data_IF_238419497915
#
_entry.id   IF_238419497915
#
_cell.length_a   1.000
_cell.length_b   1.000
_cell.length_c   1.000
_cell.angle_alpha   90.00
_cell.angle_beta   90.00
_cell.angle_gamma   90.00
#
_symmetry.space_group_name_H-M   'P 1'
#
loop_
_entity.id
_entity.type
_entity.pdbx_description
1 polymer ?
#
# COMPACT_ATOMS: atom_id res chain seq x y z
N UNK A 1 13.37 -29.51 -4.59
CA UNK A 1 12.38 -28.80 -3.30
C UNK A 1 11.75 -27.63 -3.45
N UNK A 2 10.35 -27.68 -2.89
CA UNK A 2 9.69 -26.05 -2.85
C UNK A 2 10.48 -25.28 -2.09
N UNK A 3 10.75 -24.18 -2.45
CA UNK A 3 10.99 -23.07 -1.34
C UNK A 3 10.37 -21.92 -0.94
N UNK A 4 8.88 -21.64 -1.62
CA UNK A 4 8.43 -20.73 -1.57
C UNK A 4 6.97 -21.20 -1.45
N UNK A 5 6.02 -20.60 -0.36
CA UNK A 5 4.48 -20.71 -0.30
C UNK A 5 3.86 -19.89 -1.60
N UNK A 6 2.81 -19.40 -2.19
CA UNK A 6 1.90 -19.24 -2.83
C UNK A 6 0.87 -19.56 -2.37
N UNK A 7 -0.25 -18.30 -1.68
CA UNK A 7 -1.47 -18.61 -0.71
C UNK A 7 -2.56 -17.55 -0.86
N UNK A 8 -3.53 -18.11 -1.30
CA UNK A 8 -4.48 -17.27 -2.37
C UNK A 8 -5.29 -17.37 -0.96
N UNK A 9 -5.72 -16.03 -0.31
CA UNK A 9 -7.18 -15.81 0.44
C UNK A 9 -8.58 -14.74 -0.07
N UNK A 10 -9.61 -15.45 0.36
CA UNK A 10 -10.44 -14.61 0.10
C UNK A 10 -10.55 -13.36 0.65
N UNK A 11 -11.17 -12.13 0.93
CA UNK A 11 -11.62 -11.31 1.83
C UNK A 11 -12.98 -11.06 1.01
N UNK A 12 -13.98 -10.89 1.97
CA UNK A 12 -15.56 -10.45 2.14
C UNK A 12 -15.69 -8.66 1.59
N UNK A 13 -15.81 -8.11 0.69
CA UNK A 13 -16.03 -6.52 0.86
C UNK A 13 -17.55 -5.85 1.98
N UNK A 14 -18.61 -6.42 1.71
CA UNK A 14 -19.10 -6.63 2.96
C UNK A 14 -19.42 -7.58 3.91
N UNK A 15 -18.83 -8.95 4.03
CA UNK A 15 -18.79 -10.10 5.01
C UNK A 15 -17.51 -9.70 5.43
N UNK A 16 -17.54 -10.09 6.91
CA UNK A 16 -16.60 -10.59 8.12
C UNK A 16 -15.36 -11.40 7.37
N UNK A 17 -15.99 -11.99 6.25
CA UNK A 17 -15.16 -13.43 5.23
C UNK A 17 -13.30 -13.39 5.23
N UNK A 18 -12.53 -14.05 5.99
CA UNK A 18 -11.30 -13.37 5.82
C UNK A 18 -10.70 -14.99 5.67
N UNK A 19 -10.50 -16.18 4.84
CA UNK A 19 -10.68 -17.29 4.83
C UNK A 19 -9.27 -17.65 3.53
N UNK A 20 -8.16 -18.62 4.02
CA UNK A 20 -6.98 -18.79 2.84
C UNK A 20 -8.40 -20.04 2.22
N UNK A 21 -8.29 -19.78 0.77
CA UNK A 21 -8.75 -20.89 0.06
C UNK A 21 -8.03 -21.74 -0.86
N UNK A 22 -6.53 -21.32 -1.03
CA UNK A 22 -5.73 -21.91 -1.87
C UNK A 22 -4.21 -21.96 -1.70
N UNK A 23 -3.67 -22.81 -1.47
CA UNK A 23 -1.81 -22.89 -1.45
C UNK A 23 -1.55 -24.16 -2.04
N UNK A 24 -0.16 -23.27 -3.15
CA UNK A 24 0.79 -23.72 -3.39
C UNK A 24 2.41 -23.78 -3.57
N UNK A 25 3.12 -25.23 -3.57
CA UNK A 25 3.91 -24.39 -3.04
C UNK A 25 4.94 -24.30 -4.87
N UNK A 26 6.57 -23.24 -4.41
CA UNK A 26 6.80 -23.27 -5.58
C UNK A 26 8.34 -22.96 -5.40
N UNK A 27 8.93 -22.94 -6.49
CA UNK A 27 10.73 -23.02 -6.08
C UNK A 27 10.41 -21.37 -6.92
N UNK A 28 10.46 -21.34 -8.06
CA UNK A 28 10.68 -20.31 -8.89
C UNK A 28 9.16 -19.69 -9.95
N UNK A 29 8.03 -19.33 -9.03
CA UNK A 29 7.05 -18.65 -9.73
C UNK A 29 7.57 -17.41 -10.58
N UNK A 30 6.31 -18.48 -11.69
CA UNK A 30 6.79 -17.80 -12.96
C UNK A 30 5.18 -17.22 -13.12
N UNK A 31 4.96 -16.03 -14.01
CA UNK A 31 4.22 -15.17 -14.29
C UNK A 31 2.91 -16.31 -14.95
N UNK A 32 3.50 -17.13 -15.86
CA UNK A 32 2.26 -17.58 -16.65
C UNK A 32 1.79 -19.41 -15.67
N UNK A 33 2.66 -19.48 -14.81
CA UNK A 33 1.96 -20.65 -13.70
C UNK A 33 1.48 -19.87 -12.26
N UNK A 34 1.68 -18.46 -12.24
CA UNK A 34 0.60 -17.55 -11.22
C UNK A 34 -0.45 -17.18 -12.31
N UNK A 35 -0.84 -17.03 -13.63
CA UNK A 35 -1.73 -16.68 -14.18
C UNK A 35 -3.01 -18.27 -14.42
N UNK A 36 -2.08 -19.25 -14.50
CA UNK A 36 -2.70 -20.18 -13.92
C UNK A 36 -3.62 -20.67 -13.24
N UNK A 37 -2.86 -20.58 -11.82
CA UNK A 37 -3.42 -20.61 -10.91
C UNK A 37 -4.41 -19.77 -10.26
N UNK A 38 -4.04 -18.78 -10.88
CA UNK A 38 -5.34 -17.30 -10.05
C UNK A 38 -6.42 -17.81 -10.83
N UNK A 39 -6.22 -18.11 -12.14
CA UNK A 39 -7.67 -18.23 -12.87
C UNK A 39 -8.55 -20.00 -12.55
N UNK A 40 -7.54 -20.36 -11.61
CA UNK A 40 -8.19 -21.87 -11.39
C UNK A 40 -8.49 -21.69 -9.97
N UNK A 41 -8.34 -20.40 -8.99
CA UNK A 41 -8.90 -20.24 -7.91
C UNK A 41 -10.30 -19.76 -7.94
N UNK A 42 -9.81 -18.24 -9.22
CA UNK A 42 -11.43 -17.71 -9.34
C UNK A 42 -12.16 -18.71 -9.82
N UNK A 43 -12.30 -19.05 -10.90
CA UNK A 43 -13.03 -20.09 -11.73
C UNK A 43 -13.56 -21.22 -10.35
N UNK A 44 -13.46 -21.85 -9.37
CA UNK A 44 -13.50 -22.45 -8.26
C UNK A 44 -14.37 -21.60 -7.19
N UNK A 45 -14.17 -20.45 -6.76
CA UNK A 45 -14.74 -19.53 -6.20
C UNK A 45 -16.22 -19.08 -7.15
N UNK A 46 -16.05 -18.65 -8.10
CA UNK A 46 -17.18 -18.56 -8.98
C UNK A 46 -18.15 -19.27 -9.18
N UNK A 47 -17.73 -20.60 -9.49
CA UNK A 47 -18.88 -21.81 -9.43
C UNK A 47 -19.25 -22.23 -7.79
N UNK A 48 -18.71 -21.80 -7.05
CA UNK A 48 -19.76 -21.63 -5.33
C UNK A 48 -20.53 -20.73 -5.13
N UNK A 49 -20.65 -19.83 -6.47
CA UNK A 49 -21.22 -18.73 -5.92
C UNK A 49 -20.96 -17.40 -5.28
N UNK A 50 -19.64 -17.37 -5.31
CA UNK A 50 -18.62 -16.23 -4.52
C UNK A 50 -18.00 -15.54 -5.98
N UNK A 51 -18.53 -14.26 -5.79
CA UNK A 51 -18.63 -13.22 -6.67
C UNK A 51 -16.66 -12.83 -6.66
N UNK A 52 -15.89 -13.00 -7.47
CA UNK A 52 -14.91 -12.28 -7.64
C UNK A 52 -14.25 -10.93 -8.01
N UNK A 53 -14.24 -9.87 -7.75
CA UNK A 53 -14.36 -8.92 -8.55
C UNK A 53 -12.91 -7.60 -8.40
N UNK A 54 -12.07 -8.40 -7.57
CA UNK A 54 -11.11 -7.78 -7.41
C UNK A 54 -9.96 -8.45 -7.19
N UNK A 55 -8.34 -8.23 -7.71
CA UNK A 55 -7.30 -9.12 -7.16
C UNK A 55 -6.51 -8.08 -6.82
N UNK A 56 -6.01 -8.15 -5.38
CA UNK A 56 -5.30 -7.53 -4.87
C UNK A 56 -3.66 -8.15 -4.32
N UNK A 57 -2.63 -7.45 -4.65
CA UNK A 57 -1.53 -8.31 -4.73
C UNK A 57 -0.18 -7.05 -4.23
N UNK A 58 0.78 -7.14 -3.51
CA UNK A 58 2.36 -6.59 -3.58
C UNK A 58 2.39 -6.05 -5.25
N UNK A 59 3.55 -4.95 -5.42
CA UNK A 59 3.93 -5.33 -6.85
C UNK A 59 5.67 -5.62 -6.87
N UNK A 60 5.62 -6.49 -6.35
CA UNK A 60 6.71 -7.67 -7.09
C UNK A 60 6.75 -7.84 -8.57
N UNK A 61 7.74 -8.24 -8.92
CA UNK A 61 7.99 -8.32 -10.33
C UNK A 61 7.07 -9.16 -10.77
N UNK A 62 6.74 -10.40 -10.51
CA UNK A 62 5.99 -11.73 -10.73
C UNK A 62 4.84 -10.85 -11.07
N UNK A 63 4.20 -10.49 -10.00
CA UNK A 63 2.40 -10.01 -9.88
C UNK A 63 2.34 -8.90 -10.96
N UNK A 64 2.99 -7.67 -10.93
CA UNK A 64 3.42 -7.14 -12.24
C UNK A 64 3.67 -7.72 -13.34
N UNK A 65 4.38 -8.82 -13.90
CA UNK A 65 4.55 -9.18 -14.61
C UNK A 65 2.97 -10.09 -15.27
N UNK A 66 2.26 -10.83 -14.33
CA UNK A 66 1.29 -11.05 -14.24
C UNK A 66 0.08 -10.33 -14.81
N UNK A 67 -0.23 -9.26 -13.96
CA UNK A 67 -1.00 -7.88 -14.69
C UNK A 67 -1.00 -7.70 -16.28
N UNK A 68 0.61 -7.61 -16.73
CA UNK A 68 0.46 -7.20 -17.72
C UNK A 68 -0.05 -8.25 -18.79
N UNK A 69 -0.47 -9.67 -18.60
CA UNK A 69 -0.57 -10.42 -19.51
C UNK A 69 -1.87 -10.72 -20.04
N UNK A 70 -2.82 -9.75 -18.97
CA UNK A 70 -4.21 -9.75 -19.37
C UNK A 70 -4.87 -8.62 -20.68
N UNK A 71 -5.83 -8.80 -21.01
CA UNK A 71 -6.18 -7.88 -21.75
C UNK A 71 -7.11 -7.12 -21.07
N UNK A 72 -6.78 -5.34 -21.21
CA UNK A 72 -7.73 -4.74 -20.21
C UNK A 72 -9.34 -4.72 -21.13
N UNK A 73 -10.19 -4.89 -19.70
CA UNK A 73 -11.23 -4.08 -20.50
C UNK A 73 -11.74 -2.78 -20.21
N UNK A 74 -10.96 -2.02 -19.48
CA UNK A 74 -11.14 -0.63 -20.00
C UNK A 74 -9.43 -0.20 -20.78
N UNK A 75 -9.54 0.86 -22.04
CA UNK A 75 -8.31 1.06 -22.45
C UNK A 75 -8.47 2.35 -21.72
N UNK A 76 -7.20 2.71 -21.47
CA UNK A 76 -6.60 4.20 -20.78
C UNK A 76 -5.51 4.66 -21.50
N UNK A 77 -5.29 5.76 -22.22
CA UNK A 77 -4.22 6.69 -22.58
C UNK A 77 -3.16 6.12 -22.32
N UNK A 78 -3.00 6.26 -20.58
CA UNK A 78 -1.97 5.89 -20.26
C UNK A 78 -0.72 4.07 -20.98
N UNK A 79 -1.54 3.70 -20.99
CA UNK A 79 -1.10 2.06 -21.47
C UNK A 79 -1.57 0.93 -20.69
N UNK A 80 -1.75 1.73 -19.19
CA UNK A 80 -2.03 0.72 -17.59
C UNK A 80 -3.17 -0.19 -17.99
N UNK A 81 -3.02 -1.31 -17.36
CA UNK A 81 -3.78 -2.47 -17.29
C UNK A 81 -4.20 -2.64 -15.64
N UNK A 82 -5.37 -2.10 -15.57
CA UNK A 82 -6.00 -2.30 -14.30
C UNK A 82 -7.35 -3.20 -14.06
N UNK A 83 -7.56 -3.37 -15.10
CA UNK A 83 -8.94 -4.43 -15.43
C UNK A 83 -8.49 -5.86 -16.21
N UNK A 84 -9.47 -6.45 -16.39
CA UNK A 84 -9.88 -7.94 -17.23
C UNK A 84 -10.88 -8.22 -16.99
N UNK A 85 -11.85 -8.38 -18.14
CA UNK A 85 -12.45 -9.42 -18.17
C UNK A 85 -12.77 -11.19 -17.15
N UNK A 86 -13.83 -11.07 -16.47
CA UNK A 86 -13.57 -12.28 -16.07
C UNK A 86 -14.13 -13.21 -16.65
N UNK A 87 -13.22 -14.24 -16.79
CA UNK A 87 -13.27 -15.77 -17.89
C UNK A 87 -13.87 -16.51 -17.12
N UNK A 88 -14.82 -16.29 -16.17
CA UNK A 88 -15.65 -17.33 -15.40
C UNK A 88 -16.56 -16.62 -14.88
N UNK A 89 -16.94 -15.37 -15.25
CA UNK A 89 -18.18 -14.37 -15.28
C UNK A 89 -17.95 -13.34 -16.15
N UNK A 90 -18.64 -13.41 -17.59
CA UNK A 90 -18.24 -12.44 -18.65
C UNK A 90 -19.12 -11.41 -18.18
N UNK A 91 -19.91 -11.59 -17.40
CA UNK A 91 -20.71 -9.92 -17.11
C UNK A 91 -20.25 -9.19 -16.43
N UNK A 92 -19.01 -9.56 -15.59
CA UNK A 92 -18.33 -8.75 -14.69
C UNK A 92 -16.45 -8.45 -14.98
N UNK A 93 -15.84 -7.34 -14.47
CA UNK A 93 -14.96 -7.23 -14.83
C UNK A 93 -14.42 -8.12 -13.24
N UNK A 94 -12.69 -8.02 -13.19
CA UNK A 94 -11.72 -8.15 -12.52
C UNK A 94 -10.76 -7.03 -12.38
N UNK A 95 -11.16 -5.91 -11.04
CA UNK A 95 -10.12 -5.32 -10.72
C UNK A 95 -8.91 -5.52 -10.17
N UNK A 96 -7.73 -5.41 -10.71
CA UNK A 96 -6.33 -5.06 -10.16
C UNK A 96 -6.14 -3.72 -9.12
N UNK A 97 -5.59 -4.22 -8.20
CA UNK A 97 -5.20 -3.39 -6.85
C UNK A 97 -3.75 -3.73 -6.06
N UNK A 98 -2.93 -2.66 -6.56
CA UNK A 98 -1.81 -3.41 -5.65
C UNK A 98 -2.01 -2.72 -4.54
N UNK A 99 -1.40 -3.68 -3.58
CA UNK A 99 -1.22 -3.35 -2.13
C UNK A 99 -0.85 -1.59 -1.35
N UNK A 100 -1.56 -0.98 -1.41
CA UNK A 100 -1.93 0.65 -0.86
C UNK A 100 -0.99 0.81 0.08
N UNK A 101 -1.08 0.30 1.57
CA UNK A 101 0.28 0.03 2.61
C UNK A 101 1.44 0.10 2.10
N UNK A 102 1.78 -1.13 1.00
CA UNK A 102 3.41 -1.30 0.42
C UNK A 102 3.10 -0.21 -0.75
N UNK A 103 2.70 0.65 -1.57
CA UNK A 103 3.03 1.41 -1.95
C UNK A 103 3.55 2.36 -1.53
N UNK A 104 2.77 3.16 -0.37
CA UNK A 104 3.27 4.18 0.61
C UNK A 104 4.74 3.57 1.15
N UNK A 105 4.80 2.71 0.99
CA UNK A 105 6.17 2.04 1.50
C UNK A 105 7.15 2.21 0.57
N UNK A 106 6.94 1.83 -0.64
CA UNK A 106 7.75 1.92 -1.71
C UNK A 106 8.24 3.38 -1.83
N UNK A 107 6.88 4.35 -2.16
CA UNK A 107 6.90 5.84 -2.33
C UNK A 107 7.72 6.71 -1.43
N UNK A 108 7.42 5.96 -0.20
CA UNK A 108 8.82 6.71 0.74
C UNK A 108 10.24 6.26 0.40
N UNK A 109 10.05 4.85 0.29
CA UNK A 109 11.72 4.52 0.24
C UNK A 109 12.42 5.40 -1.14
N UNK A 110 11.70 5.34 -2.04
CA UNK A 110 12.05 6.68 -3.29
C UNK A 110 12.19 7.67 -2.97
N UNK A 111 11.59 8.63 -1.58
CA UNK A 111 11.59 9.73 -1.52
C UNK A 111 12.82 9.92 -0.30
N UNK A 112 12.81 8.72 0.56
CA UNK A 112 14.71 8.57 1.49
C UNK A 112 15.64 8.10 0.53
N UNK A 113 15.72 7.86 -0.66
CA UNK A 113 16.69 7.90 -1.54
C UNK A 113 17.16 9.09 -2.29
N UNK A 114 15.92 10.20 -2.05
CA UNK A 114 15.83 11.78 -2.88
C UNK A 114 17.07 12.58 -2.58
N UNK A 115 18.03 12.27 -1.19
CA UNK A 115 18.95 12.79 -0.29
C UNK A 115 19.96 13.50 -1.73
N UNK A 116 19.84 14.45 -1.76
CA UNK A 116 21.17 15.50 -2.53
C UNK A 116 22.27 15.06 -2.33
N UNK A 117 22.83 14.30 -1.57
CA UNK A 117 24.16 14.00 -1.13
C UNK A 117 25.17 12.60 -1.68
N UNK A 118 25.66 13.05 -2.84
CA UNK A 118 26.47 12.54 -3.91
C UNK A 118 26.63 11.07 -3.66
N UNK A 119 27.34 10.65 -2.48
CA UNK A 119 27.36 9.09 -2.40
C UNK A 119 26.72 8.30 -1.82
N UNK A 120 25.39 8.87 -1.75
CA UNK A 120 24.02 8.14 -1.03
C UNK A 120 22.39 7.59 -2.00
N UNK A 121 22.82 9.14 -2.84
CA UNK A 121 21.79 9.02 -3.57
C UNK A 121 21.49 8.14 -5.03
N UNK A 122 20.17 7.99 -5.26
CA UNK A 122 19.88 6.82 -6.16
C UNK A 122 18.68 8.12 -6.68
N UNK A 123 18.12 9.19 -6.29
CA UNK A 123 17.28 9.37 -7.03
C UNK A 123 17.33 11.22 -6.62
N UNK A 124 17.30 11.95 -7.75
CA UNK A 124 17.36 13.59 -7.70
C UNK A 124 16.11 13.95 -8.06
N UNK A 125 14.67 13.85 -7.27
CA UNK A 125 13.48 14.15 -7.58
C UNK A 125 13.28 15.43 -7.45
N UNK A 126 12.45 16.07 -8.65
CA UNK A 126 12.49 17.29 -8.45
C UNK A 126 10.89 17.61 -9.73
N UNK A 127 10.34 18.61 -9.34
CA UNK A 127 8.76 19.05 -10.07
C UNK A 127 9.06 20.72 -10.24
N UNK A 128 8.50 21.50 -10.58
CA UNK A 128 8.18 22.80 -10.85
C UNK A 128 9.84 23.89 -10.85
N UNK A 129 11.16 23.02 -10.87
CA UNK A 129 12.57 23.38 -10.82
C UNK A 129 12.58 23.38 -9.17
N UNK A 130 11.81 22.98 -8.64
CA UNK A 130 12.57 22.93 -6.76
C UNK A 130 12.68 21.17 -6.46
N UNK A 131 13.46 20.93 -5.65
CA UNK A 131 13.86 19.09 -5.25
C UNK A 131 12.51 19.08 -4.57
N UNK A 132 12.66 17.59 -4.45
CA UNK A 132 11.63 16.89 -3.56
C UNK A 132 12.31 16.13 -2.80
N UNK A 133 13.55 16.86 -1.80
CA UNK A 133 14.17 15.88 -1.24
C UNK A 133 13.98 15.73 0.15
N UNK A 134 14.93 14.31 0.70
CA UNK A 134 14.74 14.00 2.32
C UNK A 134 15.27 15.08 2.89
N UNK A 135 16.38 15.88 2.48
CA UNK A 135 16.90 16.75 3.29
C UNK A 135 16.30 17.72 3.97
N UNK A 136 15.14 17.94 3.38
CA UNK A 136 14.41 18.99 4.35
C UNK A 136 13.41 17.51 5.42
N UNK A 137 13.15 16.62 5.39
CA UNK A 137 12.92 16.09 6.45
C UNK A 137 13.98 15.99 7.67
N UNK A 138 15.47 15.83 7.25
CA UNK A 138 16.59 15.69 8.10
C UNK A 138 16.76 17.04 8.56
N UNK A 139 16.78 18.06 8.31
CA UNK A 139 17.10 19.35 8.56
C UNK A 139 15.48 19.91 9.76
N UNK A 140 14.28 19.53 9.21
CA UNK A 140 13.19 19.68 10.05
C UNK A 140 13.16 18.94 11.67
N UNK A 141 13.41 17.63 11.11
CA UNK A 141 14.14 17.03 12.39
C UNK A 141 14.86 17.20 13.52
N UNK A 142 16.03 17.73 12.39
CA UNK A 142 17.58 18.34 13.47
C UNK A 142 17.10 19.74 14.64
N UNK A 143 16.08 20.19 13.88
CA UNK A 143 15.73 21.93 14.27
C UNK A 143 14.62 21.83 15.27
N UNK A 144 13.80 20.69 15.27
CA UNK A 144 12.39 20.36 16.15
C UNK A 144 13.44 19.36 17.47
N UNK A 145 14.94 18.61 17.42
CA UNK A 145 15.64 18.51 18.53
C UNK A 145 15.59 19.30 19.67
N UNK A 146 16.16 21.08 18.96
CA UNK A 146 16.45 21.89 19.66
C UNK A 146 14.97 22.87 20.22
N UNK A 147 14.10 22.37 20.22
CA UNK A 147 12.48 22.72 20.98
C UNK A 147 12.04 21.89 21.72
N UNK A 148 11.37 22.26 22.86
CA UNK A 148 10.36 21.56 24.12
C UNK A 148 9.06 20.67 23.54
N UNK A 149 8.75 21.80 22.66
CA UNK A 149 7.57 21.35 21.72
C UNK A 149 7.49 21.02 20.28
N UNK A 150 6.93 20.03 19.94
CA UNK A 150 7.47 20.08 18.35
C UNK A 150 6.34 20.02 17.81
N UNK A 151 5.99 19.99 16.72
CA UNK A 151 4.55 19.99 15.59
C UNK A 151 5.08 18.80 15.30
N UNK A 152 5.91 18.31 14.60
CA UNK A 152 5.85 16.93 13.94
C UNK A 152 6.36 15.53 14.83
N UNK A 153 5.96 16.39 16.20
CA UNK A 153 6.06 14.73 17.88
C UNK A 153 6.00 13.42 16.94
N UNK A 154 5.94 13.17 16.00
CA UNK A 154 5.87 11.43 15.66
C UNK A 154 7.16 11.14 15.35
N UNK A 155 7.91 11.88 14.96
CA UNK A 155 9.13 11.67 14.10
C UNK A 155 10.04 11.74 14.76
N UNK A 156 10.52 10.28 14.83
CA UNK A 156 11.69 9.83 15.62
C UNK A 156 13.15 9.69 14.79
N UNK A 157 14.08 9.04 14.92
CA UNK A 157 15.32 8.27 14.43
C UNK A 157 15.06 7.82 13.74
N UNK A 158 14.35 6.19 13.72
CA UNK A 158 13.73 5.37 13.30
C UNK A 158 12.73 5.58 11.76
N UNK A 159 12.17 7.05 12.26
CA UNK A 159 11.79 7.90 10.63
C UNK A 159 13.02 8.49 10.06
N UNK A 160 13.59 8.51 10.14
CA UNK A 160 14.58 9.80 9.42
C UNK A 160 15.78 8.79 8.89
N UNK A 161 16.26 7.89 9.92
CA UNK A 161 17.27 6.84 9.34
C UNK A 161 17.03 5.57 9.72
N UNK A 162 16.13 4.35 9.13
CA UNK A 162 15.31 3.51 8.86
C UNK A 162 16.36 2.79 8.43
N UNK A 163 16.86 1.76 9.67
CA UNK A 163 17.65 0.86 9.41
C UNK A 163 16.47 -0.11 8.62
N UNK A 164 17.23 -1.77 8.20
CA UNK A 164 16.41 -2.63 7.52
C UNK A 164 14.81 -2.77 7.21
N UNK A 165 14.94 -2.90 9.13
CA UNK A 165 13.65 -3.22 9.71
C UNK A 165 12.56 -2.24 9.67
N UNK A 166 13.21 -1.29 9.88
CA UNK A 166 11.88 0.24 10.20
C UNK A 166 11.71 0.60 8.78
N UNK A 167 12.57 -0.21 7.22
CA UNK A 167 12.03 0.34 6.10
C UNK A 167 11.32 -0.56 5.53
N UNK A 168 10.84 -1.55 6.21
CA UNK A 168 9.26 -2.43 6.26
C UNK A 168 8.61 -1.95 6.97
N UNK A 169 8.61 -0.93 7.62
CA UNK A 169 6.97 -0.67 8.51
C UNK A 169 6.31 0.20 8.08
N UNK A 170 5.35 0.31 7.46
CA UNK A 170 4.30 0.63 7.04
C UNK A 170 4.04 1.89 8.07
N UNK A 171 4.11 2.02 9.11
CA UNK A 171 4.11 2.79 9.87
C UNK A 171 4.44 4.18 9.91
N UNK A 172 6.47 3.91 10.12
CA UNK A 172 7.26 4.98 9.80
C UNK A 172 6.73 5.87 8.59
N UNK A 173 6.74 5.13 7.54
CA UNK A 173 6.16 5.64 5.86
C UNK A 173 4.94 6.62 6.39
N UNK A 174 3.95 6.58 6.78
CA UNK A 174 2.52 6.39 7.15
C UNK A 174 3.15 7.91 8.18
N UNK A 175 3.91 8.52 9.04
CA UNK A 175 4.17 8.88 9.73
C UNK A 175 5.08 10.30 9.36
N UNK A 176 6.10 10.42 8.27
CA UNK A 176 6.38 10.84 7.67
C UNK A 176 5.96 11.39 6.69
N UNK A 177 5.14 10.63 5.53
CA UNK A 177 4.48 11.44 5.01
C UNK A 177 3.02 12.02 4.99
N UNK A 178 3.02 12.66 6.01
CA UNK A 178 1.47 12.53 6.91
C UNK A 178 1.34 14.63 6.67
N UNK A 179 -0.13 14.65 7.12
CA UNK A 179 -0.27 15.99 7.07
C UNK A 179 0.10 16.93 7.83
N UNK A 180 0.60 16.35 9.30
CA UNK A 180 1.21 17.29 10.07
C UNK A 180 2.51 17.39 9.92
N UNK A 181 3.41 16.63 9.33
CA UNK A 181 4.72 16.85 8.50
C UNK A 181 4.74 18.05 7.78
N UNK A 182 3.95 17.82 6.54
CA UNK A 182 3.54 18.99 5.70
C UNK A 182 3.55 20.40 6.18
N UNK A 183 2.09 20.37 7.14
CA UNK A 183 2.33 21.63 7.94
C UNK A 183 3.54 22.13 8.43
N UNK A 184 4.54 21.75 9.21
CA UNK A 184 5.28 21.61 9.94
C UNK A 184 6.38 22.23 9.01
N UNK A 185 6.58 21.59 8.01
CA UNK A 185 7.46 22.32 6.70
C UNK A 185 7.09 23.47 6.24
N UNK A 186 5.86 23.13 5.76
CA UNK A 186 5.20 24.85 5.01
C UNK A 186 5.77 26.09 6.78
N UNK A 187 5.20 25.85 7.59
CA UNK A 187 5.74 26.51 8.56
C UNK A 187 7.30 26.96 8.91
N UNK A 188 7.72 26.14 8.40
CA UNK A 188 9.62 27.01 8.12
C UNK A 188 10.12 27.89 7.45
N UNK A 189 8.74 28.28 6.38
CA UNK A 189 9.02 29.30 5.50
C UNK A 189 10.56 29.02 4.07
N UNK A 190 10.61 27.98 4.34
CA UNK A 190 11.83 27.55 3.26
C UNK A 190 11.23 27.27 1.60
N UNK A 191 11.50 28.40 1.03
CA UNK A 191 11.52 28.61 -0.59
C UNK A 191 11.58 27.29 -1.32
N UNK A 192 12.34 26.62 -0.73
CA UNK A 192 12.68 25.40 -1.59
C UNK A 192 12.19 24.07 -1.37
N UNK A 193 11.77 24.15 -0.37
CA UNK A 193 11.21 23.24 0.48
C UNK A 193 9.68 22.98 -0.14
N UNK A 194 8.96 23.65 -0.52
CA UNK A 194 7.74 23.83 -0.86
C UNK A 194 7.23 22.57 -1.82
N UNK A 195 7.95 22.85 -3.00
CA UNK A 195 7.27 20.88 -3.37
C UNK A 195 7.22 19.73 -2.96
N UNK A 196 8.44 19.98 -1.57
CA UNK A 196 8.79 18.59 -1.16
C UNK A 196 6.97 18.70 -0.25
N UNK A 197 6.67 19.41 0.58
CA UNK A 197 5.45 19.49 1.33
C UNK A 197 4.10 19.40 0.25
N UNK A 198 4.55 19.86 -0.68
CA UNK A 198 2.70 19.79 -1.81
C UNK A 198 3.03 18.28 -2.02
N UNK A 199 4.00 17.44 -2.04
CA UNK A 199 4.61 15.33 -2.50
C UNK A 199 3.88 14.76 -1.37
N UNK A 200 4.78 15.50 -0.16
CA UNK A 200 3.81 15.18 1.20
C UNK A 200 2.11 14.84 1.28
N UNK A 201 1.76 16.13 0.39
CA UNK A 201 0.80 16.70 1.55
C UNK A 201 -0.55 15.61 0.25
N UNK A 202 -0.29 15.91 -1.27
CA UNK A 202 -0.32 14.85 -2.20
C UNK A 202 -0.74 13.44 -2.26
N UNK A 203 0.62 12.69 -1.64
CA UNK A 203 0.99 11.24 -1.43
C UNK A 203 0.15 11.23 0.19
N UNK A 204 -0.50 11.68 0.95
CA UNK A 204 -1.10 11.60 2.69
C UNK A 204 -2.59 11.83 2.38
N UNK A 205 -2.97 12.75 1.09
CA UNK A 205 -4.66 12.39 1.02
C UNK A 205 -4.69 11.23 -0.16
N UNK A 206 -4.13 10.97 -0.54
CA UNK A 206 -4.72 10.12 -1.81
C UNK A 206 -4.73 8.69 -1.03
N UNK A 207 -3.21 8.54 0.06
CA UNK A 207 -3.05 7.22 1.19
C UNK A 207 -4.52 7.48 1.93
N UNK A 208 -4.87 8.87 2.64
CA UNK A 208 -5.80 8.67 3.13
C UNK A 208 -7.07 8.39 2.75
N UNK A 209 -7.10 8.31 1.26
CA UNK A 209 -8.47 8.50 0.17
C UNK A 209 -8.84 6.98 -0.07
N UNK A 210 -7.44 6.12 0.21
CA UNK A 210 -7.76 3.99 0.07
C UNK A 210 -7.40 3.61 1.04
N UNK A 211 -7.13 4.28 1.89
CA UNK A 211 -6.80 3.54 3.73
C UNK A 211 -8.14 3.88 4.65
N UNK A 212 -8.91 4.10 4.47
CA UNK A 212 -10.70 4.29 5.29
C UNK A 212 -10.75 2.69 6.10
N UNK A 213 -10.63 2.44 7.10
CA UNK A 213 -11.08 1.24 7.36
C UNK A 213 -12.41 0.62 8.21
N UNK A 214 -13.21 2.19 8.42
CA UNK A 214 -14.43 1.76 9.16
C UNK A 214 -15.12 2.77 9.10
N UNK A 215 -16.31 3.10 9.60
CA UNK A 215 -17.29 3.98 9.24
C UNK A 215 -16.84 5.48 10.09
N UNK A 216 -16.36 5.27 11.45
CA UNK A 216 -16.36 5.87 12.20
C UNK A 216 -14.91 6.98 12.22
N UNK A 217 -13.77 6.08 11.66
CA UNK A 217 -12.79 6.77 11.04
C UNK A 217 -12.67 8.05 11.30
N UNK A 218 -13.12 8.75 10.24
CA UNK A 218 -13.54 9.81 9.46
C UNK A 218 -13.28 11.19 10.82
N UNK A 219 -14.15 10.77 11.34
CA UNK A 219 -15.09 11.62 12.49
C UNK A 219 -14.23 11.67 14.10
N UNK A 220 -13.73 10.34 13.78
CA UNK A 220 -12.41 10.08 15.22
C UNK A 220 -11.16 10.79 14.61
N UNK A 221 -10.85 10.64 13.61
CA UNK A 221 -9.90 11.57 13.05
C UNK A 221 -9.95 13.10 12.84
N UNK A 222 -10.84 13.41 12.59
CA UNK A 222 -11.18 14.44 11.96
C UNK A 222 -10.82 14.98 10.40
N UNK A 223 -10.74 13.62 9.54
CA UNK A 223 -10.06 13.75 7.82
C UNK A 223 -11.39 13.24 7.27
N UNK A 224 -11.43 13.75 6.67
CA UNK A 224 -13.10 14.03 5.67
C UNK A 224 -12.31 12.97 4.63
N UNK A 225 -11.26 12.67 4.25
CA UNK A 225 -10.61 11.56 3.47
C UNK A 225 -9.80 9.94 3.71
N UNK A 226 -10.52 10.17 4.81
CA UNK A 226 -10.79 8.39 5.79
C UNK A 226 -12.33 7.59 5.55
N UNK A 227 -13.38 8.92 5.23
CA UNK A 227 -14.80 8.58 5.02
C UNK A 227 -15.14 7.41 4.29
N UNK A 228 -16.05 6.27 4.22
CA UNK A 228 -16.04 5.64 3.91
C UNK A 228 -16.80 6.41 2.33
N UNK A 229 -16.80 5.78 1.53
CA UNK A 229 -17.08 5.63 -0.38
C UNK A 229 -18.84 5.99 0.12
N UNK A 230 -19.54 6.65 -0.58
CA UNK A 230 -21.11 6.06 -0.79
C UNK A 230 -21.11 6.86 -2.34
N UNK A 231 -22.16 6.72 -2.97
CA UNK A 231 -23.04 7.78 -4.05
C UNK A 231 -22.19 9.25 -3.98
N UNK A 232 -22.15 9.84 -2.79
CA UNK A 232 -21.96 11.33 -2.79
C UNK A 232 -20.25 10.78 -2.69
N UNK A 233 -19.44 10.34 -4.26
CA UNK A 233 -18.02 9.84 -3.55
C UNK A 233 -17.07 11.20 -3.50
N UNK A 234 -15.56 11.16 -3.60
CA UNK A 234 -14.75 11.88 -3.74
C UNK A 234 -13.62 11.73 -4.11
N UNK A 235 -14.32 11.47 -5.68
CA UNK A 235 -12.76 10.73 -6.40
C UNK A 235 -11.69 12.06 -7.42
N UNK A 236 -12.69 13.39 -7.21
CA UNK A 236 -11.34 14.15 -7.49
C UNK A 236 -10.46 14.69 -7.10
N UNK A 237 -9.79 13.90 -5.46
CA UNK A 237 -9.10 13.82 -5.03
C UNK A 237 -7.60 12.95 -5.68
N UNK A 238 -8.47 11.77 -6.14
CA UNK A 238 -7.43 10.62 -6.93
C UNK A 238 -7.79 11.02 -8.21
N UNK A 239 -8.03 12.14 -8.83
CA UNK A 239 -7.56 11.98 -9.98
C UNK A 239 -6.81 13.31 -10.19
N UNK A 240 -7.08 13.96 -9.65
CA UNK A 240 -6.00 15.32 -9.15
C UNK A 240 -4.86 15.15 -8.81
N UNK A 241 -4.61 13.88 -8.10
CA UNK A 241 -3.49 12.76 -7.71
C UNK A 241 -2.33 12.40 -9.05
N UNK A 242 -3.54 11.69 -10.14
CA UNK A 242 -2.84 11.24 -10.89
C UNK A 242 -2.37 12.63 -12.08
N UNK A 243 -3.44 13.25 -12.08
CA UNK A 243 -2.63 14.95 -13.00
C UNK A 243 -1.82 15.18 -12.31
N UNK A 244 -1.27 15.12 -11.43
CA UNK A 244 -0.36 15.63 -10.71
C UNK A 244 1.10 14.53 -11.07
N UNK A 245 0.81 13.26 -10.87
CA UNK A 245 1.45 11.99 -11.59
C UNK A 245 1.85 12.25 -12.94
N UNK A 246 1.04 12.61 -13.77
CA UNK A 246 1.41 12.72 -15.42
C UNK A 246 2.24 14.00 -15.19
N UNK A 247 1.64 15.34 -14.79
CA UNK A 247 2.55 16.76 -14.94
C UNK A 247 4.14 16.44 -14.36
N UNK A 248 4.16 15.70 -13.71
CA UNK A 248 5.34 15.60 -13.18
C UNK A 248 6.27 14.30 -13.53
N UNK A 249 5.63 13.10 -14.68
CA UNK A 249 6.40 12.56 -15.23
C UNK A 249 6.66 13.21 -16.26
N UNK A 250 5.90 13.83 -17.11
CA UNK A 250 6.10 14.85 -18.27
C UNK A 250 7.15 15.91 -18.35
N UNK A 251 7.30 16.32 -16.96
CA UNK A 251 8.54 17.35 -16.40
C UNK A 251 9.57 16.64 -16.31
N UNK A 252 9.60 15.44 -15.39
CA UNK A 252 10.71 14.85 -15.60
C UNK A 252 11.43 13.81 -16.27
N UNK A 253 11.03 13.58 -17.34
CA UNK A 253 10.70 13.69 -18.81
C UNK A 253 11.78 14.87 -19.91
N UNK A 254 11.44 16.36 -19.48
CA UNK A 254 12.10 17.15 -20.28
C UNK A 254 13.77 17.27 -19.56
N UNK A 255 14.98 17.08 -20.49
CA UNK A 255 15.97 17.18 -20.42
C UNK A 255 16.25 18.47 -19.51
N UNK A 256 15.76 19.39 -20.34
CA UNK A 256 16.28 21.05 -20.25
C UNK A 256 15.69 21.56 -18.88
N UNK A 257 15.08 20.42 -18.24
CA UNK A 257 15.12 20.90 -16.34
C UNK A 257 16.44 20.93 -16.01
N UNK A 258 17.22 22.18 -15.78
CA UNK A 258 18.31 22.47 -14.84
C UNK A 258 18.09 22.88 -13.67
N UNK A 259 18.88 22.50 -12.85
CA UNK A 259 18.66 22.66 -11.32
C UNK A 259 19.50 24.32 -11.01
N UNK A 260 18.59 24.96 -10.45
CA UNK A 260 19.98 26.26 -10.55
C UNK A 260 20.40 25.85 -8.75
N UNK A 261 21.47 25.75 -8.72
CA UNK A 261 22.38 25.98 -7.75
C UNK A 261 22.84 26.87 -7.05
N UNK A 262 22.29 28.15 -7.78
CA UNK A 262 22.81 29.05 -6.93
C UNK A 262 21.86 29.78 -6.11
N UNK A 263 20.97 28.82 -5.37
CA UNK A 263 20.13 28.91 -4.27
C UNK A 263 20.82 28.00 -2.88
N UNK A 264 21.97 28.57 -2.56
CA UNK A 264 22.30 28.13 -1.02
C UNK A 264 22.57 26.66 -0.81
N UNK A 265 23.74 26.30 -0.81
CA UNK A 265 24.48 24.99 -0.59
C UNK A 265 25.51 25.35 0.70
N UNK A 266 25.11 26.80 1.55
CA UNK A 266 25.78 27.09 2.49
C UNK A 266 25.19 26.19 4.26
N UNK A 267 24.93 24.97 4.24
CA UNK A 267 24.10 24.10 5.00
C UNK A 267 23.66 22.51 4.87
N UNK A 268 25.18 22.00 4.31
CA UNK A 268 25.58 20.87 5.12
C UNK A 268 27.15 20.39 5.86
N UNK A 269 27.03 21.21 6.45
CA UNK A 269 28.54 20.63 7.37
C UNK A 269 28.12 19.63 8.35
N UNK A 270 28.27 18.04 8.00
CA UNK A 270 28.39 17.34 8.84
C UNK A 270 29.53 17.60 9.96
N UNK A 271 28.56 18.14 11.52
CA UNK A 271 29.26 18.26 12.46
C UNK A 271 29.43 16.76 13.17
N UNK A 272 30.71 15.94 12.35
CA UNK A 272 30.85 14.82 13.49
C UNK A 272 31.82 13.97 12.78
N UNK A 273 33.24 14.84 12.49
CA UNK A 273 34.41 14.40 11.94
C UNK A 273 35.80 14.84 12.24
N UNK A 274 36.34 15.01 13.55
CA UNK A 274 38.34 15.67 13.40
C UNK A 274 38.42 14.90 12.67
N UNK A 275 39.25 15.34 11.81
CA UNK A 275 40.11 15.12 10.99
C UNK A 275 40.66 16.00 9.38
N UNK A 276 41.40 16.79 9.50
CA UNK A 276 42.48 17.11 8.27
C UNK A 276 41.60 17.98 7.07
N UNK A 277 41.33 19.50 7.23
CA UNK A 277 41.52 19.82 5.97
C UNK A 277 42.58 19.88 5.20
N UNK A 278 42.56 19.51 4.02
CA UNK A 278 43.14 19.83 3.16
C UNK A 278 42.27 20.67 1.59
N UNK A 279 42.65 21.76 1.99
CA UNK A 279 41.47 23.03 0.92
C UNK A 279 42.25 22.38 -0.47
N UNK A 280 41.68 21.61 -1.18
CA UNK A 280 41.83 21.46 -2.92
C UNK A 280 40.47 22.54 -3.66
N UNK A 281 40.90 23.13 -4.67
CA UNK A 281 40.03 23.75 -5.55
C UNK A 281 38.72 23.63 -5.80
N UNK A 282 38.02 24.67 -5.63
CA UNK A 282 36.38 24.96 -5.97
C UNK A 282 36.49 24.88 -7.46
N UNK A 283 36.59 23.69 -8.10
CA UNK A 283 35.81 23.09 -9.76
C UNK A 283 34.62 23.87 -9.29
N UNK A 284 34.42 24.66 -10.54
CA UNK A 284 33.18 25.29 -10.84
C UNK A 284 32.19 23.89 -11.34
N UNK A 285 30.63 23.75 -10.71
CA UNK A 285 30.26 22.87 -10.48
C UNK A 285 29.56 22.66 -11.69
N UNK A 286 29.84 21.76 -13.00
CA UNK A 286 29.04 21.90 -14.24
C UNK A 286 28.02 20.72 -13.94
N UNK A 287 26.89 21.64 -14.80
CA UNK A 287 25.60 20.92 -14.42
C UNK A 287 25.49 19.26 -14.73
N UNK A 288 25.12 18.86 -13.55
CA UNK A 288 25.43 17.10 -13.42
C UNK A 288 23.78 16.51 -14.14
N UNK A 289 23.72 16.43 -15.15
CA UNK A 289 23.08 15.94 -15.58
C UNK A 289 22.21 14.32 -15.28
N UNK A 290 20.84 14.70 -14.40
CA UNK A 290 20.76 13.84 -13.59
C UNK A 290 19.89 13.12 -14.95
N UNK A 291 19.58 11.62 -14.64
CA UNK A 291 18.72 10.38 -15.69
C UNK A 291 17.14 11.31 -15.29
N UNK A 292 16.62 11.52 -16.25
CA UNK A 292 14.99 11.37 -16.26
C UNK A 292 13.97 10.79 -15.42
N UNK A 293 15.16 9.11 -15.18
CA UNK A 293 14.33 8.61 -14.59
C UNK A 293 14.50 8.16 -12.96
N UNK A 294 15.30 9.32 -12.34
CA UNK A 294 15.96 9.66 -11.30
C UNK A 294 15.31 10.50 -10.62
N UNK A 295 14.44 11.82 -11.70
CA UNK A 295 13.99 12.92 -10.84
C UNK A 295 12.63 12.56 -10.54
N UNK A 296 11.85 11.53 -10.62
CA UNK A 296 10.72 11.19 -9.66
C UNK A 296 10.84 9.85 -9.32
N UNK A 297 9.22 9.20 -9.17
CA UNK A 297 9.29 7.65 -8.36
C UNK A 297 9.75 6.85 -9.46
N UNK A 298 9.93 5.69 -8.86
CA UNK A 298 10.37 4.39 -9.22
C UNK A 298 9.05 4.33 -10.26
N UNK A 299 9.18 3.49 -11.45
CA UNK A 299 8.69 3.22 -12.33
C UNK A 299 7.49 2.26 -12.31
N UNK A 300 8.24 0.94 -11.18
CA UNK A 300 7.31 0.38 -10.39
C UNK A 300 6.37 0.88 -9.04
N UNK A 301 6.55 1.74 -8.94
CA UNK A 301 5.59 2.31 -7.76
C UNK A 301 4.49 3.65 -8.43
N UNK A 302 5.35 4.10 -9.54
CA UNK A 302 4.56 4.78 -10.26
C UNK A 302 3.13 4.03 -11.45
N UNK A 303 3.83 2.87 -11.32
CA UNK A 303 2.72 2.09 -12.49
C UNK A 303 1.74 1.54 -11.12
N UNK A 304 2.21 0.87 -10.33
CA UNK A 304 1.38 0.45 -9.01
C UNK A 304 0.48 1.64 -8.75
N UNK A 305 0.39 2.85 -8.40
CA UNK A 305 0.03 4.02 -7.70
C UNK A 305 -1.24 4.05 -8.94
N UNK A 306 -0.74 4.27 -10.12
CA UNK A 306 -1.82 4.61 -11.57
C UNK A 306 -2.83 3.10 -11.24
N UNK A 307 -2.25 1.86 -11.32
CA UNK A 307 -3.45 0.90 -11.85
C UNK A 307 -4.40 0.67 -10.30
N UNK A 308 -3.66 0.98 -9.16
CA UNK A 308 -4.71 1.07 -7.83
C UNK A 308 -5.83 2.38 -8.37
N UNK A 309 -5.05 3.38 -8.49
CA UNK A 309 -6.00 4.60 -8.39
C UNK A 309 -7.10 5.06 -9.60
N UNK A 310 -6.61 4.09 -11.37
CA UNK A 310 -7.94 3.90 -12.06
C UNK A 310 -8.60 2.65 -11.93
N UNK A 311 -8.00 1.39 -11.03
CA UNK A 311 -8.99 0.50 -10.92
C UNK A 311 -9.98 0.83 -9.86
N UNK A 312 -9.66 1.55 -8.61
CA UNK A 312 -10.69 2.06 -7.37
C UNK A 312 -12.01 2.68 -7.69
N UNK A 313 -11.49 4.00 -8.52
CA UNK A 313 -13.57 4.32 -8.72
C UNK A 313 -14.43 3.25 -9.40
N UNK A 314 -13.82 2.95 -10.87
CA UNK A 314 -14.72 2.02 -11.61
C UNK A 314 -15.30 0.38 -10.30
N UNK A 315 -14.30 0.02 -9.83
CA UNK A 315 -14.31 -0.95 -8.73
C UNK A 315 -16.03 -0.27 -7.98
N UNK A 316 -15.35 0.88 -7.10
CA UNK A 316 -16.29 1.39 -6.09
C UNK A 316 -17.81 1.24 -6.75
N UNK A 317 -17.84 2.47 -8.05
CA UNK A 317 -19.01 2.61 -8.88
C UNK A 317 -19.46 1.24 -8.57
N UNK A 318 -19.11 0.34 -9.17
CA UNK A 318 -19.79 -0.81 -9.05
C UNK A 318 -20.18 -1.78 -7.91
N UNK A 319 -19.62 -1.87 -7.47
CA UNK A 319 -20.09 -2.10 -5.48
C UNK A 319 -21.40 -1.41 -5.19
N UNK A 320 -21.17 -0.13 -5.54
CA UNK A 320 -22.18 0.68 -5.21
C UNK A 320 -23.45 0.50 -5.82
N UNK A 321 -23.50 0.13 -7.07
CA UNK A 321 -24.42 0.00 -7.91
C UNK A 321 -25.53 -1.23 -7.76
N UNK A 322 -24.54 -2.80 -7.06
CA UNK A 322 -24.23 -3.62 -7.21
C UNK A 322 -25.48 -3.62 -5.61
N UNK A 323 -25.87 -2.45 -4.82
CA UNK A 323 -26.52 -2.21 -3.32
C UNK A 323 -25.74 -2.26 -2.35
N UNK A 324 -24.17 -1.88 -2.59
CA UNK A 324 -23.68 -1.74 -1.05
C UNK A 324 -23.74 -0.01 -0.78
N UNK A 325 -24.25 -0.38 0.55
CA UNK A 325 -24.81 1.03 0.81
C UNK A 325 -23.55 2.12 1.21
N UNK A 326 -22.56 1.64 1.36
CA UNK A 326 -20.28 1.97 1.59
C UNK A 326 -19.84 1.62 1.56
N UNK A 327 -18.49 1.55 1.19
CA UNK A 327 -17.61 1.02 0.77
C UNK A 327 -15.94 1.38 1.80
N UNK A 328 -15.73 0.74 2.63
CA UNK A 328 -13.91 0.86 3.39
C UNK A 328 -12.84 0.55 2.34
N UNK A 329 -12.08 1.73 2.31
CA UNK A 329 -11.27 1.54 1.18
C UNK A 329 -10.36 0.37 1.43
N UNK A 330 -9.94 0.36 3.00
CA UNK A 330 -8.97 -0.71 3.69
C UNK A 330 -9.45 -2.47 3.11
N UNK A 331 -10.68 -2.31 2.82
CA UNK A 331 -10.71 -4.07 2.22
C UNK A 331 -9.79 -3.91 1.27
N UNK A 332 -9.30 -3.55 0.51
CA UNK A 332 -8.47 -3.78 -0.81
C UNK A 332 -7.47 -3.44 -0.15
N UNK A 333 -7.06 -4.56 0.82
CA UNK A 333 -5.34 -4.04 1.39
C UNK A 333 -5.38 -5.80 1.20
N UNK A 334 -4.10 -6.38 1.50
CA UNK A 334 -3.46 -7.41 1.31
C UNK A 334 -3.16 -7.57 3.22
N UNK A 335 -3.01 -6.59 3.68
CA UNK A 335 -2.71 -6.96 6.09
C UNK A 335 -3.14 -7.84 6.12
N UNK A 336 -5.06 -8.53 5.93
CA UNK A 336 -5.46 -9.93 6.48
C UNK A 336 -4.34 -10.89 6.08
N UNK A 337 -3.90 -11.10 5.00
CA UNK A 337 -3.11 -12.21 3.96
C UNK A 337 -1.54 -12.08 5.10
N UNK A 338 -0.99 -10.96 5.56
CA UNK A 338 0.58 -10.74 6.27
C UNK A 338 0.17 -11.23 7.66
N UNK A 339 -0.79 -10.71 8.13
CA UNK A 339 -1.66 -11.14 9.17
C UNK A 339 -1.62 -12.89 9.56
N UNK A 340 -2.01 -13.40 8.37
CA UNK A 340 -2.25 -14.84 8.45
C UNK A 340 -0.44 -15.53 8.18
N UNK A 341 0.27 -15.00 7.75
CA UNK A 341 1.53 -15.40 7.55
C UNK A 341 2.15 -15.39 8.74
N UNK A 342 1.66 -13.94 9.57
CA UNK A 342 2.47 -13.45 10.99
C UNK A 342 2.22 -14.75 12.08
N UNK A 343 0.87 -15.25 11.95
CA UNK A 343 0.22 -16.35 12.67
C UNK A 343 0.55 -17.05 12.69
N UNK A 344 0.87 -17.92 11.32
CA UNK A 344 1.85 -18.92 10.81
C UNK A 344 2.48 -19.17 11.28
N UNK A 345 3.99 -18.21 11.22
CA UNK A 345 5.43 -17.87 11.89
C UNK A 345 5.01 -17.89 13.83
N UNK A 346 4.40 -17.06 14.13
CA UNK A 346 4.00 -17.06 15.29
C UNK A 346 3.47 -18.93 15.90
N UNK A 347 2.59 -19.20 15.38
CA UNK A 347 2.04 -20.56 15.21
C UNK A 347 3.45 -21.57 15.72
N UNK A 348 4.96 -21.39 15.63
CA UNK A 348 5.81 -22.11 15.47
C UNK A 348 6.67 -22.40 17.01
N UNK A 349 6.25 -21.02 18.09
CA UNK A 349 7.05 -20.77 19.14
C UNK A 349 8.77 -19.65 18.34
N UNK A 350 9.65 -20.75 19.12
CA UNK A 350 11.07 -19.90 18.72
C UNK A 350 11.25 -20.28 17.21
N UNK A 351 10.32 -20.85 16.40
CA UNK A 351 10.88 -21.41 15.06
C UNK A 351 10.29 -19.61 14.00
N UNK A 352 10.71 -18.71 13.98
CA UNK A 352 10.22 -17.67 13.09
C UNK A 352 10.32 -17.88 11.64
N UNK A 353 10.97 -18.92 11.17
CA UNK A 353 11.28 -19.14 9.93
C UNK A 353 10.44 -21.19 9.44
N UNK A 354 9.46 -21.53 9.16
CA UNK A 354 8.83 -22.97 9.34
C UNK A 354 9.41 -23.05 8.16
N UNK A 355 9.19 -24.81 7.92
CA UNK A 355 9.76 -25.02 6.56
C UNK A 355 8.42 -25.55 5.58
N UNK A 356 8.21 -25.89 4.87
CA UNK A 356 7.28 -26.28 4.10
C UNK A 356 5.98 -26.95 4.41
N UNK A 357 6.16 -28.07 5.23
CA UNK A 357 5.55 -28.97 5.67
C UNK A 357 5.05 -28.29 6.68
N UNK A 358 5.88 -27.58 7.63
CA UNK A 358 5.23 -27.05 8.40
C UNK A 358 4.26 -26.28 8.38
N UNK A 359 4.38 -25.16 7.76
CA UNK A 359 3.86 -23.83 6.83
C UNK A 359 2.11 -24.48 6.49
N UNK A 360 2.84 -25.46 5.32
CA UNK A 360 1.36 -26.14 5.29
C UNK A 360 0.38 -26.50 6.22
N UNK A 361 1.05 -27.64 7.06
CA UNK A 361 0.12 -28.64 8.44
C UNK A 361 -0.28 -27.34 9.15
N UNK A 362 0.40 -25.86 9.08
CA UNK A 362 -0.31 -25.11 10.15
C UNK A 362 -1.39 -24.27 9.55
N UNK A 363 -1.41 -24.33 8.16
CA UNK A 363 -2.58 -23.36 7.92
C UNK A 363 -3.76 -24.49 7.39
N UNK A 364 -3.49 -25.77 7.16
CA UNK A 364 -4.53 -26.39 7.14
C UNK A 364 -5.20 -27.09 9.16
N UNK A 365 -4.35 -26.61 9.90
CA UNK A 365 -5.17 -26.59 11.03
C UNK A 365 -5.48 -25.36 11.69
N UNK A 366 -4.97 -24.35 10.88
CA UNK A 366 -5.54 -23.04 11.17
C UNK A 366 -7.24 -22.76 10.64
N UNK A 367 -7.20 -23.26 9.58
CA UNK A 367 -8.27 -23.33 8.64
C UNK A 367 -9.42 -24.36 9.55
N UNK A 368 -9.23 -25.12 9.92
CA UNK A 368 -9.93 -25.98 10.97
C UNK A 368 -10.03 -25.63 12.05
N UNK A 369 -9.18 -24.81 12.66
CA UNK A 369 -10.27 -24.15 14.20
C UNK A 369 -10.93 -22.25 13.75
N UNK A 370 -10.69 -22.37 12.40
CA UNK A 370 -11.60 -21.17 11.99
C UNK A 370 -13.02 -21.75 12.11
N UNK A 371 -13.20 -23.31 11.06
CA UNK A 371 -14.39 -23.55 11.18
C UNK A 371 -15.07 -24.07 12.46
N UNK A 372 -14.57 -24.07 13.26
CA UNK A 372 -14.51 -24.93 14.59
C UNK A 372 -14.87 -23.41 15.69
N UNK A 373 -15.26 -22.10 15.07
CA UNK A 373 -15.58 -21.37 16.06
C UNK A 373 -14.77 -20.66 17.24
N UNK A 374 -13.53 -21.73 17.41
CA UNK A 374 -12.94 -21.19 18.72
C UNK A 374 -12.08 -19.36 18.30
N UNK A 375 -12.60 -18.93 19.39
CA UNK A 375 -12.11 -17.74 19.72
C UNK A 375 -10.36 -17.78 19.98
N UNK A 376 -9.64 -17.08 19.39
CA UNK A 376 -8.05 -17.29 19.97
C UNK A 376 -7.56 -16.87 20.75
N UNK A 377 -7.24 -16.64 21.66
CA UNK A 377 -6.74 -15.85 22.50
C UNK A 377 -5.67 -14.82 22.30
N UNK A 378 -6.29 -13.34 23.28
CA UNK A 378 -5.55 -11.76 22.37
C UNK A 378 -4.44 -12.21 21.69
N UNK A 379 -4.53 -11.11 21.05
CA UNK A 379 -3.53 -10.11 20.21
C UNK A 379 -4.05 -9.03 19.94
N UNK A 380 -2.99 -7.78 19.77
CA UNK A 380 -3.20 -6.41 19.98
C UNK A 380 -4.32 -5.41 19.23
N UNK A 381 -5.47 -6.41 18.64
CA UNK A 381 -6.31 -5.56 17.73
C UNK A 381 -7.87 -5.55 18.64
N UNK A 382 -8.21 -4.48 19.01
CA UNK A 382 -9.15 -3.87 19.57
C UNK A 382 -10.15 -5.17 19.88
N UNK A 383 -10.72 -5.28 21.54
CA UNK A 383 -11.63 -6.44 21.33
C UNK A 383 -13.70 -5.80 21.10
N UNK A 384 -14.44 -6.79 20.44
CA UNK A 384 -15.77 -6.83 20.39
C UNK A 384 -16.41 -7.53 21.60
N UNK A 385 -17.26 -7.12 22.34
CA UNK A 385 -17.61 -7.95 23.81
C UNK A 385 -18.37 -8.50 23.54
N UNK A 386 -18.66 -9.14 22.73
CA UNK A 386 -20.14 -10.22 22.79
C UNK A 386 -19.53 -11.45 23.69
N UNK A 387 -20.03 -11.73 24.50
CA UNK A 387 -20.03 -12.98 25.27
C UNK A 387 -20.90 -14.21 24.64
N UNK A 388 -20.14 -14.86 24.02
CA UNK A 388 -20.66 -16.47 23.38
C UNK A 388 -21.04 -17.57 24.28
N UNK A 389 -21.81 -18.01 25.01
CA UNK A 389 -21.99 -19.33 26.05
C UNK A 389 -22.20 -20.94 25.08
N UNK A 390 -20.82 -21.71 25.44
CA UNK A 390 -20.92 -22.90 24.72
C UNK A 390 -21.09 -23.72 25.45
N UNK A 391 -22.15 -24.81 25.06
CA UNK A 391 -22.58 -25.89 25.70
C UNK A 391 -22.12 -26.78 25.49
N UNK A 392 -22.16 -27.83 26.22
CA UNK A 392 -21.88 -29.60 25.82
C UNK A 392 -22.84 -30.02 25.52
N UNK A 393 -24.33 -29.39 25.14
CA UNK A 393 -25.36 -30.39 24.87
C UNK A 393 -25.42 -30.45 23.59
N UNK A 394 -25.44 -31.68 22.66
CA UNK A 394 -25.76 -32.06 21.30
C UNK A 394 -26.49 -30.90 20.68
N UNK A 395 -25.93 -30.17 19.67
CA UNK A 395 -26.49 -29.33 18.61
C UNK A 395 -28.22 -30.04 18.32
N UNK A 396 -29.46 -29.21 18.94
CA UNK A 396 -30.71 -29.70 18.71
C UNK A 396 -30.45 -29.76 16.95
N UNK A 397 -31.04 -31.32 16.77
CA UNK A 397 -31.57 -31.67 14.62
C UNK A 397 -32.17 -30.52 14.37
N UNK A 398 -31.95 -29.60 13.58
CA UNK A 398 -32.72 -29.21 12.56
C UNK A 398 -33.74 -29.60 12.05
N UNK A 399 -35.41 -29.45 12.75
CA UNK A 399 -36.44 -30.42 11.28
C UNK A 399 -36.21 -29.82 9.99
N UNK A 400 -36.08 -31.04 9.47
CA UNK A 400 -35.88 -30.20 8.16
C UNK A 400 -37.12 -30.39 7.30
N UNK A 401 -37.83 -29.33 7.14
CA UNK A 401 -39.24 -29.52 6.76
C UNK A 401 -38.53 -29.08 5.21
N UNK A 402 -38.68 -29.82 4.57
CA UNK A 402 -38.69 -30.06 3.11
C UNK A 402 -40.24 -29.61 2.18
N UNK A 403 -40.35 -28.66 2.24
CA UNK A 403 -40.96 -27.64 1.42
C UNK A 403 -40.84 -26.00 1.16
N UNK A 404 -40.46 -26.05 0.31
CA UNK A 404 -40.27 -24.62 -0.35
C UNK A 404 -41.38 -23.85 0.16
N UNK A 405 -41.35 -22.02 0.94
CA UNK A 405 -42.70 -21.63 1.02
C UNK A 405 -43.49 -20.79 -0.53
N UNK A 406 -43.00 -21.67 -1.48
CA UNK A 406 -43.79 -20.80 -2.64
C UNK A 406 -44.73 -22.78 -3.16
N UNK A 407 -44.50 -23.29 -2.07
CA UNK A 407 -45.42 -24.78 -2.08
C UNK A 407 -46.36 -24.89 -1.65
N UNK A 408 -46.65 -23.69 -0.43
CA UNK A 408 -47.75 -24.03 0.60
C UNK A 408 -48.76 -22.85 0.13
N UNK A 409 -50.11 -23.54 -0.57
CA UNK A 409 -51.19 -22.82 -0.67
C UNK A 409 -51.58 -21.75 0.15
#
# INVERSE_FOLDING_TARGET
MASKIMVYMIKGVSSGIKEVVATFGCNNLSANQMKVWTWRVIGALERSGIAVIAFVSDGCSINRAFIKKHKPATVHPSGVIFDTWNKCARDRKLFFISDVPHLLKTTRNCFLNSRWDKLKSRRKMMKNGKRISWDFIIKLYNQAQKKTLRKSYKLNAMNIYPDSYARMKVKYAAQVMSATVCKDLRSQGWCNASETALFIEKVNDWFDCLNGAHTSIAQKKKNPNLAPYTIYHRFGLLEDFLNYLDTWQDEAANPNQSYSSNVDDSMVVDADNPGDADISEIEDPSEEVTKASSRQLSSQTLEGIRITTLAFKPLVQFLLAEGTKFINARVFSQDPLEQQFSKIRAGHGGSSNPNLHQGLRKIKGLGELGELGMRKRKGNAGEDNSEIKVTNEPLLKRKCNRIPKFLQD
#
